data_IF_907107106952
#
_entry.id   IF_907107106952
#
_cell.length_a   1.000
_cell.length_b   1.000
_cell.length_c   1.000
_cell.angle_alpha   90.00
_cell.angle_beta   90.00
_cell.angle_gamma   90.00
#
_symmetry.space_group_name_H-M   'P 1'
#
loop_
_entity.id
_entity.type
_entity.pdbx_description
1 polymer ?
#
# COMPACT_ATOMS: atom_id res chain seq x y z
N UNK A 1 -19.36 -19.01 -8.71
CA UNK A 1 -18.81 -17.16 -9.01
C UNK A 1 -18.28 -16.92 -10.35
N UNK A 2 -18.75 -15.91 -11.67
CA UNK A 2 -18.30 -16.15 -12.62
C UNK A 2 -17.77 -14.45 -12.52
N UNK A 3 -16.28 -14.30 -13.23
CA UNK A 3 -16.07 -13.40 -13.46
C UNK A 3 -16.55 -12.46 -15.01
N UNK A 4 -17.00 -11.42 -14.34
CA UNK A 4 -18.25 -10.96 -15.29
C UNK A 4 -17.24 -10.22 -16.37
N UNK A 5 -16.66 -9.16 -15.48
CA UNK A 5 -15.80 -8.06 -15.84
C UNK A 5 -14.66 -7.49 -15.48
N UNK A 6 -13.30 -6.93 -15.75
CA UNK A 6 -12.08 -6.48 -15.33
C UNK A 6 -12.21 -4.81 -15.67
N UNK A 7 -12.21 -3.59 -14.86
CA UNK A 7 -11.90 -2.70 -14.49
C UNK A 7 -10.80 -2.48 -14.34
N UNK A 8 -10.04 -1.29 -15.39
CA UNK A 8 -8.43 -1.08 -15.11
C UNK A 8 -8.15 0.53 -14.83
N UNK A 9 -7.91 0.55 -13.61
CA UNK A 9 -7.84 2.22 -13.29
C UNK A 9 -6.71 2.40 -13.32
N UNK A 10 -6.02 3.49 -14.10
CA UNK A 10 -4.29 3.77 -14.56
C UNK A 10 -4.22 4.96 -14.42
N UNK A 11 -3.11 5.51 -14.07
CA UNK A 11 -3.00 6.67 -13.32
C UNK A 11 -1.07 7.08 -12.96
N UNK A 12 -1.36 8.34 -12.21
CA UNK A 12 0.43 9.02 -12.18
C UNK A 12 0.42 9.47 -10.68
N UNK A 13 1.39 8.82 -9.74
CA UNK A 13 1.29 8.93 -8.58
C UNK A 13 2.15 10.17 -8.51
N UNK A 14 1.97 11.29 -8.26
CA UNK A 14 3.00 13.00 -7.85
C UNK A 14 3.77 12.44 -5.86
N UNK A 15 4.61 12.39 -6.00
CA UNK A 15 5.29 12.61 -5.01
C UNK A 15 5.53 13.88 -4.07
N UNK A 16 4.65 14.23 -3.33
CA UNK A 16 4.75 16.03 -2.94
C UNK A 16 5.28 16.39 -1.51
N UNK A 17 6.03 15.17 -1.25
CA UNK A 17 6.85 15.41 0.02
C UNK A 17 8.42 13.88 0.06
N UNK A 18 8.70 14.05 0.63
CA UNK A 18 10.18 13.17 1.06
C UNK A 18 9.05 11.34 1.39
N UNK A 19 9.09 10.79 0.49
CA UNK A 19 8.37 9.39 0.31
C UNK A 19 9.63 8.28 0.75
N UNK A 20 9.31 7.71 2.10
CA UNK A 20 9.86 6.23 2.53
C UNK A 20 9.25 5.56 2.35
N UNK A 21 9.87 4.27 1.75
CA UNK A 21 9.38 2.94 1.97
C UNK A 21 10.20 2.23 2.17
N UNK A 22 10.68 1.81 3.47
CA UNK A 22 11.63 0.62 4.12
C UNK A 22 11.82 -0.44 3.41
N UNK A 23 12.63 -0.88 3.08
CA UNK A 23 13.39 -1.96 2.49
C UNK A 23 13.65 -3.12 3.63
N UNK A 24 12.97 -4.40 3.58
CA UNK A 24 13.23 -5.47 4.90
C UNK A 24 15.09 -5.54 5.72
N UNK A 25 15.41 -5.96 6.01
CA UNK A 25 16.68 -6.15 6.39
C UNK A 25 17.29 -6.90 5.98
N UNK A 26 17.09 -7.61 5.09
CA UNK A 26 18.02 -8.13 4.09
C UNK A 26 19.11 -7.83 3.75
N UNK A 27 19.15 -6.61 3.39
CA UNK A 27 20.24 -6.30 2.53
C UNK A 27 21.20 -5.27 3.87
N UNK A 28 21.77 -6.35 4.41
CA UNK A 28 22.75 -5.88 5.30
C UNK A 28 23.96 -5.67 4.43
N UNK A 29 24.04 -4.39 3.57
CA UNK A 29 25.62 -4.17 2.77
C UNK A 29 26.09 -3.62 3.95
N UNK A 30 27.34 -3.87 3.87
CA UNK A 30 28.73 -3.76 4.80
C UNK A 30 29.09 -2.32 4.72
N UNK A 31 28.73 -1.43 5.65
CA UNK A 31 28.54 0.01 5.80
C UNK A 31 27.08 0.67 5.41
N UNK A 32 25.80 -0.45 5.39
CA UNK A 32 24.70 0.76 4.95
C UNK A 32 23.67 1.21 5.64
N UNK A 33 23.20 2.46 4.33
CA UNK A 33 22.46 3.45 5.46
C UNK A 33 21.76 3.08 6.38
N UNK A 34 21.06 3.86 7.22
CA UNK A 34 20.19 3.36 8.54
C UNK A 34 18.74 2.96 8.03
N UNK A 35 19.15 3.74 7.01
CA UNK A 35 17.06 3.18 6.49
C UNK A 35 17.04 2.95 5.20
N UNK A 36 17.19 1.88 4.77
CA UNK A 36 16.90 2.02 3.24
C UNK A 36 15.58 1.72 2.88
N UNK A 37 15.92 2.21 1.49
CA UNK A 37 14.58 1.94 0.59
C UNK A 37 14.29 1.22 -0.09
N UNK A 38 13.10 0.58 -0.46
CA UNK A 38 12.95 -0.48 -1.17
C UNK A 38 13.16 0.20 -3.33
N UNK A 39 14.15 -0.79 -3.26
CA UNK A 39 14.37 -0.80 -4.84
C UNK A 39 14.17 -1.58 -5.95
N UNK A 40 14.15 -1.90 -6.97
CA UNK A 40 13.90 -2.76 -8.06
C UNK A 40 15.47 -3.69 -7.72
N UNK A 41 15.76 -4.86 -7.50
CA UNK A 41 16.71 -5.75 -7.79
C UNK A 41 17.90 -5.72 -9.27
N UNK A 42 17.05 -5.36 -10.40
CA UNK A 42 17.76 -5.29 -11.51
C UNK A 42 18.04 -4.00 -12.01
N UNK A 43 17.35 -2.93 -11.28
CA UNK A 43 17.33 -1.70 -11.87
C UNK A 43 17.65 -0.78 -10.85
N UNK A 44 17.34 -0.67 -9.56
CA UNK A 44 18.09 0.08 -8.48
C UNK A 44 17.26 1.04 -8.23
N UNK A 45 16.14 1.17 -9.11
CA UNK A 45 15.09 2.14 -9.06
C UNK A 45 14.11 1.87 -8.00
N UNK A 46 14.24 3.06 -7.21
CA UNK A 46 12.83 3.27 -6.46
C UNK A 46 11.27 2.82 -6.68
N UNK A 47 11.00 2.13 -6.43
CA UNK A 47 9.39 1.87 -6.35
C UNK A 47 8.33 2.12 -5.23
N UNK A 48 6.76 2.19 -5.63
CA UNK A 48 6.12 2.14 -4.61
C UNK A 48 5.41 0.73 -4.36
N UNK A 49 5.42 0.00 -3.40
CA UNK A 49 4.98 -2.22 -3.86
C UNK A 49 3.10 -1.35 -3.96
N UNK A 50 2.93 -2.20 -4.92
CA UNK A 50 0.94 -2.43 -4.83
C UNK A 50 0.75 -2.92 -3.75
N UNK A 51 1.28 -3.54 -2.59
CA UNK A 51 1.23 -4.35 -1.52
C UNK A 51 0.91 -3.13 -0.28
N UNK A 52 1.81 -1.92 -0.36
CA UNK A 52 1.98 -0.59 0.35
C UNK A 52 0.82 0.17 0.30
N UNK A 53 0.16 0.19 -1.17
CA UNK A 53 -0.86 1.35 -1.95
C UNK A 53 -2.04 0.51 -0.91
N UNK A 54 -1.92 -0.36 -1.35
CA UNK A 54 -3.47 -1.65 -0.99
C UNK A 54 -3.32 -1.56 0.49
N UNK A 55 -2.11 -1.09 1.22
CA UNK A 55 -2.51 -1.51 2.37
C UNK A 55 -2.93 -0.21 3.54
N UNK A 56 -2.48 0.50 2.70
CA UNK A 56 -3.02 2.42 3.39
C UNK A 56 -4.30 2.98 2.66
N UNK A 57 -5.04 2.04 1.86
CA UNK A 57 -6.65 2.31 1.17
C UNK A 57 -6.94 1.32 2.19
N UNK A 58 -6.80 0.40 2.47
CA UNK A 58 -7.47 -0.78 3.34
C UNK A 58 -7.67 -0.14 4.54
N UNK A 59 -6.26 0.23 5.15
CA UNK A 59 -6.41 0.88 6.65
C UNK A 59 -7.39 2.15 6.69
N UNK A 60 -7.07 3.31 5.85
CA UNK A 60 -7.63 4.24 5.96
C UNK A 60 -9.19 3.60 5.67
N UNK A 61 -10.01 2.95 4.58
CA UNK A 61 -11.16 2.55 4.60
C UNK A 61 -12.01 1.85 5.21
N UNK A 62 -11.20 1.02 6.21
CA UNK A 62 -11.92 0.31 7.50
C UNK A 62 -11.73 1.41 9.18
N UNK A 63 -11.02 2.10 8.86
CA UNK A 63 -11.01 2.97 9.79
C UNK A 63 -12.28 4.03 9.39
N UNK A 64 -12.36 4.71 8.64
CA UNK A 64 -13.20 6.06 8.09
C UNK A 64 -14.36 5.52 7.70
N UNK A 65 -14.77 4.64 7.20
CA UNK A 65 -16.53 4.28 7.02
C UNK A 65 -16.59 2.69 7.74
N UNK A 66 -15.75 1.64 7.07
CA UNK A 66 -16.23 0.52 7.95
C UNK A 66 -16.63 -0.12 9.24
N UNK A 67 -15.72 0.52 10.01
CA UNK A 67 -15.33 0.63 11.37
C UNK A 67 -17.05 0.99 12.35
N UNK A 68 -17.70 1.94 11.90
CA UNK A 68 -18.84 2.66 12.09
C UNK A 68 -20.29 1.51 11.81
N UNK A 69 -19.92 0.67 10.73
CA UNK A 69 -20.89 0.10 9.86
C UNK A 69 -20.90 -1.85 10.43
N UNK A 70 -20.12 -1.81 10.67
CA UNK A 70 -19.53 -3.51 10.59
C UNK A 70 -18.76 -3.33 12.22
N UNK A 71 -19.66 -4.02 13.35
CA UNK A 71 -19.11 -4.52 14.70
C UNK A 71 -17.95 -5.81 14.26
N UNK A 72 -17.96 -6.72 13.68
CA UNK A 72 -17.07 -7.08 13.24
C UNK A 72 -15.74 -6.56 12.65
N UNK A 73 -16.00 -5.86 12.02
CA UNK A 73 -14.53 -4.86 11.20
C UNK A 73 -13.96 -3.99 12.47
N UNK A 74 -14.75 -3.25 13.41
CA UNK A 74 -14.57 -2.93 14.57
C UNK A 74 -13.61 -3.66 15.60
N UNK A 75 -14.41 -4.53 15.75
CA UNK A 75 -13.25 -5.94 16.92
C UNK A 75 -11.98 -5.74 16.08
N UNK A 76 -12.53 -6.38 14.62
CA UNK A 76 -10.53 -6.79 14.08
C UNK A 76 -9.59 -5.05 14.48
N UNK A 77 -9.80 -4.13 13.88
CA UNK A 77 -9.23 -3.54 13.65
C UNK A 77 -9.24 -2.34 14.75
N UNK A 78 -9.56 -1.94 16.05
CA UNK A 78 -9.65 -1.64 17.22
C UNK A 78 -9.38 -2.65 18.22
N UNK A 79 -9.94 -3.54 18.86
CA UNK A 79 -10.17 -4.57 19.88
C UNK A 79 -8.90 -5.66 19.26
N UNK A 80 -8.95 -5.67 18.32
CA UNK A 80 -8.26 -7.51 18.07
C UNK A 80 -6.09 -6.73 18.05
N UNK A 81 -5.55 -6.76 18.76
CA UNK A 81 -4.09 -7.18 18.43
C UNK A 81 -3.16 -7.83 18.24
N UNK A 82 -1.73 -7.77 17.10
CA UNK A 82 -0.84 -8.45 16.65
C UNK A 82 -0.40 -9.16 18.13
N UNK A 83 0.66 -9.40 18.24
CA UNK A 83 1.75 -9.78 19.20
C UNK A 83 2.43 -8.64 19.53
N UNK A 84 2.68 -7.77 18.77
CA UNK A 84 3.40 -6.11 18.65
C UNK A 84 2.33 -4.98 19.35
N UNK A 85 0.90 -5.37 19.84
CA UNK A 85 0.23 -4.26 20.03
C UNK A 85 -0.51 -3.30 18.89
N UNK A 86 -0.25 -4.31 17.55
CA UNK A 86 -0.97 -3.57 16.42
C UNK A 86 -2.45 -4.08 15.97
N UNK A 87 -3.17 -2.92 15.49
CA UNK A 87 -4.59 -3.65 14.61
C UNK A 87 -4.18 -4.51 13.84
N UNK A 88 -5.44 -5.16 13.69
CA UNK A 88 -5.53 -6.06 12.72
C UNK A 88 -6.56 -5.87 11.61
N UNK A 89 -5.86 -5.70 10.43
CA UNK A 89 -7.08 -5.69 9.37
C UNK A 89 -8.06 -6.41 9.53
N UNK A 90 -9.50 -6.48 8.91
CA UNK A 90 -10.60 -6.87 8.95
C UNK A 90 -10.38 -8.37 8.41
N UNK A 91 -10.44 -9.38 9.55
CA UNK A 91 -10.52 -10.79 9.11
C UNK A 91 -11.58 -11.78 9.00
N UNK A 92 -12.81 -10.99 9.17
CA UNK A 92 -13.79 -11.87 9.49
C UNK A 92 -14.24 -13.28 8.95
N UNK A 93 -14.22 -12.54 7.34
CA UNK A 93 -14.38 -13.67 6.37
C UNK A 93 -15.83 -13.80 6.26
N UNK A 94 -16.85 -12.35 6.73
CA UNK A 94 -18.54 -12.85 6.52
C UNK A 94 -18.71 -12.55 5.32
N UNK A 95 -19.55 -13.09 4.21
CA UNK A 95 -20.73 -12.72 3.52
C UNK A 95 -21.01 -10.93 3.67
N UNK A 96 -20.59 -10.30 2.62
CA UNK A 96 -21.36 -9.02 2.75
C UNK A 96 -20.25 -8.18 3.48
N UNK A 97 -19.18 -8.62 4.16
CA UNK A 97 -18.21 -7.64 4.43
C UNK A 97 -17.32 -6.57 3.23
N UNK A 98 -17.79 -5.66 3.11
CA UNK A 98 -16.64 -4.53 2.14
C UNK A 98 -15.38 -4.86 2.54
N UNK A 99 -14.82 -4.80 3.59
CA UNK A 99 -13.35 -4.77 3.59
C UNK A 99 -12.79 -6.36 2.88
N UNK A 100 -13.66 -7.29 3.50
CA UNK A 100 -12.71 -8.42 3.76
C UNK A 100 -13.34 -9.20 1.87
N UNK A 101 -14.14 -8.27 1.19
CA UNK A 101 -14.72 -8.64 -0.12
C UNK A 101 -13.73 -7.94 -0.95
N UNK A 102 -13.41 -6.52 -0.98
CA UNK A 102 -12.04 -5.91 -1.76
C UNK A 102 -11.02 -5.92 -1.74
N UNK A 103 -10.55 -6.29 -0.30
CA UNK A 103 -9.26 -6.28 -0.17
C UNK A 103 -8.64 -8.00 -0.01
N UNK A 104 -9.96 -8.79 0.56
CA UNK A 104 -9.33 -10.23 1.13
C UNK A 104 -9.09 -10.72 1.97
N UNK A 105 -9.35 -11.75 3.25
CA UNK A 105 -9.09 -12.18 3.87
C UNK A 105 -7.29 -12.97 3.75
N UNK A 106 -6.80 -12.69 4.80
CA UNK A 106 -5.57 -13.72 5.15
C UNK A 106 -5.72 -15.36 4.52
N UNK A 107 -5.21 -16.55 4.20
CA UNK A 107 -5.67 -17.30 3.21
C UNK A 107 -5.94 -18.97 4.36
N UNK A 108 -5.38 -18.59 5.60
CA UNK A 108 -5.95 -19.36 6.75
C UNK A 108 -7.47 -18.54 7.24
N UNK A 109 -7.77 -18.13 7.04
CA UNK A 109 -9.49 -17.54 7.15
C UNK A 109 -10.32 -17.38 5.95
N UNK A 110 -9.98 -18.02 5.22
CA UNK A 110 -11.30 -18.21 3.85
C UNK A 110 -12.35 -18.70 4.15
N UNK A 111 -13.23 -18.37 5.04
CA UNK A 111 -14.51 -18.99 4.62
C UNK A 111 -15.09 -19.32 3.20
N UNK A 112 -15.79 -19.98 3.17
CA UNK A 112 -16.18 -20.67 1.85
C UNK A 112 -17.16 -19.51 1.13
N UNK A 113 -17.76 -18.57 1.85
CA UNK A 113 -18.55 -17.78 1.14
C UNK A 113 -17.63 -16.06 1.10
N UNK A 114 -16.86 -15.81 1.06
CA UNK A 114 -16.40 -14.49 0.90
C UNK A 114 -15.79 -14.23 -0.93
N UNK A 115 -15.60 -15.41 -1.39
CA UNK A 115 -15.55 -15.61 -2.98
C UNK A 115 -13.67 -14.57 -2.92
N UNK A 116 -13.15 -14.65 -3.91
CA UNK A 116 -11.99 -14.23 -4.93
C UNK A 116 -12.09 -12.47 -4.34
N UNK A 117 -11.00 -12.46 -4.12
CA UNK A 117 -10.60 -10.74 -4.00
C UNK A 117 -10.58 -9.74 -5.05
N UNK A 118 -11.44 -8.74 -5.22
CA UNK A 118 -12.29 -7.76 -6.21
C UNK A 118 -11.52 -7.18 -6.44
N UNK A 119 -9.69 -6.28 -5.80
CA UNK A 119 -8.71 -5.49 -6.19
C UNK A 119 -7.68 -6.19 -5.98
N UNK A 120 -6.22 -5.89 -7.13
CA UNK A 120 -5.12 -6.43 -7.53
C UNK A 120 -4.79 -4.99 -7.58
N UNK A 121 -3.78 -4.46 -6.83
CA UNK A 121 -3.14 -3.25 -7.18
C UNK A 121 -1.42 -3.68 -7.41
N UNK A 122 -1.09 -3.05 -8.48
CA UNK A 122 0.22 -3.17 -8.93
C UNK A 122 1.24 -2.35 -8.06
N UNK A 123 2.73 -2.86 -8.49
CA UNK A 123 3.40 -2.09 -8.17
C UNK A 123 3.66 -0.68 -9.08
N UNK A 124 4.08 0.52 -8.47
CA UNK A 124 3.80 1.83 -9.05
C UNK A 124 5.47 1.64 -9.40
N UNK A 125 6.22 1.78 -10.69
CA UNK A 125 7.51 2.34 -10.85
C UNK A 125 7.37 4.11 -11.30
N UNK A 126 8.83 3.90 -11.42
CA UNK A 126 9.29 5.44 -11.97
C UNK A 126 8.56 5.52 -13.29
N UNK A 127 7.75 6.82 -13.78
CA UNK A 127 7.56 7.28 -15.15
C UNK A 127 8.64 7.50 -15.60
N UNK A 128 8.91 7.17 -17.26
CA UNK A 128 10.28 7.06 -18.15
C UNK A 128 10.97 8.74 -18.25
N UNK A 129 10.04 10.04 -18.08
CA UNK A 129 11.02 11.02 -17.80
C UNK A 129 11.62 11.58 -16.43
N UNK A 130 11.12 10.94 -15.68
CA UNK A 130 12.00 10.36 -13.94
C UNK A 130 12.82 9.76 -13.91
N UNK A 131 12.61 8.28 -14.66
CA UNK A 131 13.85 7.59 -15.25
C UNK A 131 14.82 7.99 -15.23
N UNK A 132 15.13 9.01 -16.33
CA UNK A 132 16.30 9.13 -17.05
C UNK A 132 16.95 10.23 -16.10
N UNK A 133 16.14 11.13 -15.50
CA UNK A 133 16.42 12.00 -14.32
C UNK A 133 17.16 10.83 -13.63
N UNK A 134 16.83 9.70 -12.63
CA UNK A 134 17.55 8.90 -12.05
C UNK A 134 18.91 8.16 -12.40
N UNK A 135 18.61 7.72 -13.66
CA UNK A 135 19.88 7.03 -14.52
C UNK A 135 21.31 8.25 -14.57
N UNK A 136 20.62 9.67 -14.94
CA UNK A 136 21.37 11.00 -15.00
C UNK A 136 22.22 11.55 -13.70
N UNK A 137 21.66 11.25 -12.45
CA UNK A 137 21.90 11.54 -10.93
C UNK A 137 21.37 12.93 -11.11
N UNK A 138 20.52 13.68 -11.82
CA UNK A 138 19.52 14.98 -11.71
C UNK A 138 18.61 14.53 -10.74
N UNK A 139 18.05 13.41 -10.28
CA UNK A 139 16.68 13.97 -9.19
C UNK A 139 17.58 14.82 -8.05
N UNK A 140 16.12 15.69 -8.40
CA UNK A 140 16.36 17.10 -7.12
C UNK A 140 15.80 16.79 -6.25
N UNK A 141 16.41 16.35 -4.91
CA UNK A 141 16.31 16.22 -3.78
C UNK A 141 15.64 17.30 -3.14
N UNK A 142 15.96 18.63 -3.62
CA UNK A 142 14.92 19.74 -3.43
C UNK A 142 13.51 20.05 -3.56
N UNK A 143 13.20 20.78 -3.15
CA UNK A 143 11.57 21.30 -2.97
C UNK A 143 11.67 22.04 -4.07
N UNK A 144 10.52 21.42 -5.74
CA UNK A 144 9.79 22.43 -6.40
C UNK A 144 9.25 23.74 -5.99
N UNK A 145 10.39 24.95 -6.45
CA UNK A 145 9.72 26.03 -6.39
C UNK A 145 8.13 26.59 -6.13
N UNK A 146 7.38 25.29 -6.84
CA UNK A 146 5.87 25.33 -7.46
C UNK A 146 4.96 25.28 -6.00
N UNK A 147 5.58 24.98 -4.68
CA UNK A 147 4.90 24.80 -3.59
C UNK A 147 5.31 25.85 -2.31
N UNK A 148 6.04 27.16 -2.91
CA UNK A 148 6.35 28.03 -1.97
C UNK A 148 4.97 28.84 -1.38
N UNK A 149 3.21 28.76 -1.95
CA UNK A 149 2.36 29.40 -1.74
C UNK A 149 1.35 28.35 -0.66
N UNK A 150 1.83 27.66 -0.02
CA UNK A 150 1.02 26.20 -0.05
C UNK A 150 1.14 26.21 1.75
N UNK A 151 2.02 27.21 2.48
CA UNK A 151 2.06 26.86 3.65
C UNK A 151 0.97 27.93 4.31
N UNK A 152 -0.35 27.27 4.91
CA UNK A 152 -1.16 28.07 5.72
C UNK A 152 -1.34 26.85 7.23
#
# INVERSE_FOLDING_TARGET
MQLNTIKQITGTITVLTGLHIGAGKESLEIGGLDQPIIKHPLTGEPYIPGSSIKGKMRSLLEISRYVGQSPDTRDFVLGKKDRNGRGLPCGCAKKGCPACTIFGTSAADKGPELGPTRLVVRDAYLAEGWRDKFNSGELVMDFSPLFQGFRR
#
